data_IF_653498239053
#
_entry.id   IF_653498239053
#
_cell.length_a   1.000
_cell.length_b   1.000
_cell.length_c   1.000
_cell.angle_alpha   90.00
_cell.angle_beta   90.00
_cell.angle_gamma   90.00
#
_symmetry.space_group_name_H-M   'P 1'
#
loop_
_entity.id
_entity.type
_entity.pdbx_description
1 polymer ?
#
# COMPACT_ATOMS: atom_id res chain seq x y z
N UNK A 1 6.28 23.46 -13.74
CA UNK A 1 5.34 23.72 -12.81
C UNK A 1 5.74 23.44 -11.48
N UNK A 2 6.86 22.59 -10.84
CA UNK A 2 7.64 22.61 -9.89
C UNK A 2 8.87 23.29 -10.17
N UNK A 3 9.73 23.24 -11.14
CA UNK A 3 10.67 24.27 -11.06
C UNK A 3 10.55 25.77 -11.45
N UNK A 4 9.61 25.79 -11.63
CA UNK A 4 8.76 27.25 -11.81
C UNK A 4 8.88 28.11 -9.70
N UNK A 5 8.28 27.18 -9.40
CA UNK A 5 7.79 27.65 -8.09
C UNK A 5 9.57 27.39 -7.07
N UNK A 6 9.96 26.43 -6.95
CA UNK A 6 11.18 26.31 -6.33
C UNK A 6 12.55 26.39 -7.04
N UNK A 7 12.54 27.16 -8.17
CA UNK A 7 14.12 26.47 -8.75
C UNK A 7 14.52 25.21 -9.10
N UNK A 8 15.58 25.28 -10.22
CA UNK A 8 15.92 23.98 -10.98
C UNK A 8 16.31 23.23 -9.70
N UNK A 9 17.27 23.61 -8.86
CA UNK A 9 17.93 22.75 -7.99
C UNK A 9 17.05 21.73 -6.63
N UNK A 10 15.51 23.01 -6.65
CA UNK A 10 15.51 21.95 -5.85
C UNK A 10 14.15 21.45 -6.11
N UNK A 11 13.59 21.32 -7.31
CA UNK A 11 12.81 20.79 -7.90
C UNK A 11 13.39 18.99 -8.01
N UNK A 12 15.18 19.57 -8.56
CA UNK A 12 15.10 18.24 -8.85
C UNK A 12 15.48 17.15 -7.10
N UNK A 13 15.74 18.32 -6.52
CA UNK A 13 16.28 17.39 -4.64
C UNK A 13 15.23 16.99 -3.92
N UNK A 14 13.86 17.43 -4.59
CA UNK A 14 12.33 17.18 -3.79
C UNK A 14 11.69 16.15 -5.24
N UNK A 15 12.71 15.88 -6.67
CA UNK A 15 12.21 15.23 -6.82
C UNK A 15 13.37 13.25 -6.61
N UNK A 16 14.26 13.41 -5.98
CA UNK A 16 15.19 12.44 -5.68
C UNK A 16 14.85 12.25 -4.48
N UNK A 17 14.43 12.73 -3.58
CA UNK A 17 13.80 12.59 -2.33
C UNK A 17 12.52 11.59 -2.43
N UNK A 18 11.01 12.19 -3.48
CA UNK A 18 10.05 11.64 -3.72
C UNK A 18 10.41 9.88 -4.47
N UNK A 19 11.70 10.02 -5.28
CA UNK A 19 11.80 8.75 -6.10
C UNK A 19 12.26 7.67 -5.31
N UNK A 20 13.39 8.27 -4.04
CA UNK A 20 13.79 7.46 -2.97
C UNK A 20 12.52 6.91 -2.22
N UNK A 21 11.67 7.61 -2.15
CA UNK A 21 10.47 7.41 -0.99
C UNK A 21 10.02 6.46 -1.45
N UNK A 22 9.39 6.68 -2.61
CA UNK A 22 8.87 5.63 -3.21
C UNK A 22 9.08 4.04 -3.72
N UNK A 23 11.03 4.20 -3.82
CA UNK A 23 11.28 2.76 -3.93
C UNK A 23 11.26 2.28 -2.69
N UNK A 24 11.04 3.10 -1.72
CA UNK A 24 11.15 2.70 -0.38
C UNK A 24 10.10 1.55 -0.14
N UNK A 25 8.85 1.99 -0.55
CA UNK A 25 7.74 2.23 -0.11
C UNK A 25 7.00 0.79 -1.07
N UNK A 26 8.00 0.74 -2.68
CA UNK A 26 7.56 -0.34 -3.26
C UNK A 26 8.47 -1.34 -2.76
N UNK A 27 9.88 -1.48 -2.42
CA UNK A 27 10.50 -2.37 -1.53
C UNK A 27 9.68 -3.08 -0.28
N UNK A 28 8.44 -2.24 0.26
CA UNK A 28 7.80 -3.00 1.26
C UNK A 28 6.65 -3.97 0.47
N UNK A 29 6.49 -3.80 -0.40
CA UNK A 29 5.26 -5.16 -1.77
C UNK A 29 4.20 -3.62 -1.86
N UNK A 30 4.56 -2.68 -1.64
CA UNK A 30 3.12 -1.53 -2.60
C UNK A 30 3.32 -1.31 -3.81
N UNK A 31 2.61 -2.05 -4.37
CA UNK A 31 2.45 -2.19 -6.08
C UNK A 31 1.63 -0.76 -6.20
N UNK A 32 2.46 -0.12 -7.48
CA UNK A 32 1.87 0.89 -8.02
C UNK A 32 -0.08 0.31 -8.12
N UNK A 33 -0.64 1.16 -8.30
CA UNK A 33 -2.00 1.30 -8.73
C UNK A 33 -1.65 1.05 -10.02
N UNK A 34 -2.89 0.47 -11.00
CA UNK A 34 -3.37 0.63 -12.03
C UNK A 34 -3.91 1.47 -12.60
N UNK A 35 -4.30 1.63 -13.63
CA UNK A 35 -5.17 3.07 -14.37
C UNK A 35 -6.39 2.80 -13.35
N UNK A 36 -6.95 4.25 -12.97
CA UNK A 36 -8.17 4.26 -12.32
C UNK A 36 -9.34 3.85 -13.49
N UNK A 37 -8.90 4.35 -15.00
CA UNK A 37 -10.63 4.42 -15.47
C UNK A 37 -10.47 2.56 -15.66
N UNK A 38 -9.81 1.43 -15.94
CA UNK A 38 -9.63 0.22 -15.78
C UNK A 38 -10.81 -0.64 -14.50
N UNK A 39 -9.87 0.42 -12.96
CA UNK A 39 -10.37 -0.03 -12.15
C UNK A 39 -11.95 -0.06 -12.27
N UNK A 40 -12.09 1.37 -12.55
CA UNK A 40 -14.10 1.80 -12.55
C UNK A 40 -14.75 0.97 -13.23
N UNK A 41 -14.41 0.60 -14.49
CA UNK A 41 -15.23 0.07 -15.87
C UNK A 41 -15.64 -1.00 -15.11
N UNK A 42 -16.53 -2.05 -16.39
CA UNK A 42 -16.89 -3.06 -16.28
C UNK A 42 -17.74 -3.53 -14.98
N UNK A 43 -18.54 -2.86 -14.19
CA UNK A 43 -18.92 -3.63 -12.84
C UNK A 43 -20.10 -4.01 -13.62
N UNK A 44 -20.75 -5.48 -13.41
CA UNK A 44 -21.33 -6.34 -13.88
C UNK A 44 -21.72 -7.15 -12.36
N UNK A 45 -22.77 -7.32 -12.52
CA UNK A 45 -23.23 -8.20 -11.03
C UNK A 45 -23.10 -9.76 -11.84
N UNK A 46 -22.42 -10.62 -10.94
CA UNK A 46 -22.39 -12.06 -11.21
C UNK A 46 -23.79 -12.51 -11.87
N UNK A 47 -24.03 -13.15 -13.21
CA UNK A 47 -24.64 -13.96 -13.88
C UNK A 47 -24.87 -15.47 -13.22
N UNK A 48 -23.92 -15.85 -12.68
CA UNK A 48 -23.64 -17.22 -12.43
C UNK A 48 -23.07 -16.89 -10.53
N UNK A 49 -23.89 -17.53 -9.51
CA UNK A 49 -23.28 -17.50 -7.77
C UNK A 49 -22.87 -18.85 -7.71
N UNK A 50 -22.13 -19.38 -8.94
CA UNK A 50 -21.08 -20.76 -8.50
C UNK A 50 -19.94 -20.09 -7.84
N UNK A 51 -19.93 -20.75 -6.73
CA UNK A 51 -18.82 -21.14 -5.46
C UNK A 51 -17.43 -20.73 -6.04
N UNK A 52 -17.09 -21.93 -6.55
CA UNK A 52 -15.51 -22.17 -7.75
C UNK A 52 -15.72 -20.50 -9.03
N UNK A 53 -16.80 -20.24 -9.18
CA UNK A 53 -16.34 -19.60 -10.54
C UNK A 53 -16.40 -17.70 -9.62
N UNK A 54 -17.00 -17.65 -8.37
CA UNK A 54 -16.78 -16.79 -7.95
C UNK A 54 -15.48 -16.23 -7.18
N UNK A 55 -15.00 -17.54 -6.87
CA UNK A 55 -13.76 -17.54 -6.18
C UNK A 55 -12.19 -17.08 -7.42
N UNK A 56 -12.39 -17.22 -8.21
CA UNK A 56 -11.48 -17.61 -9.44
C UNK A 56 -11.93 -15.70 -10.07
N UNK A 57 -12.81 -15.19 -9.72
CA UNK A 57 -12.84 -13.68 -9.96
C UNK A 57 -12.27 -12.56 -8.81
N UNK A 58 -12.87 -13.65 -7.69
CA UNK A 58 -12.09 -12.85 -6.35
C UNK A 58 -9.95 -12.67 -6.35
N UNK A 59 -9.91 -14.03 -6.57
CA UNK A 59 -8.82 -14.09 -6.55
C UNK A 59 -7.92 -13.46 -8.11
N UNK A 60 -8.53 -13.31 -9.24
CA UNK A 60 -7.80 -12.56 -10.41
C UNK A 60 -8.26 -11.10 -10.06
N UNK A 61 -9.19 -10.42 -9.32
CA UNK A 61 -9.26 -9.12 -9.29
C UNK A 61 -8.05 -8.71 -8.44
N UNK A 62 -8.53 -9.32 -7.45
CA UNK A 62 -7.33 -9.07 -5.92
C UNK A 62 -6.43 -9.09 -6.26
N UNK A 63 -5.51 -9.60 -7.30
CA UNK A 63 -3.79 -9.92 -7.60
C UNK A 63 -3.20 -9.15 -8.60
N UNK A 64 -4.31 -8.59 -9.66
CA UNK A 64 -4.64 -7.87 -10.52
C UNK A 64 -4.44 -6.15 -9.99
N UNK A 65 -5.86 -5.88 -9.28
CA UNK A 65 -5.90 -4.65 -9.14
C UNK A 65 -5.51 -4.38 -7.39
N UNK A 66 -4.57 -5.15 -6.42
CA UNK A 66 -3.96 -4.91 -5.08
C UNK A 66 -3.52 -3.37 -5.10
N UNK A 67 -2.77 -2.67 -6.23
CA UNK A 67 -2.60 -1.00 -5.72
C UNK A 67 -3.71 -0.53 -5.37
N UNK A 68 -4.84 -1.07 -6.24
CA UNK A 68 -5.92 0.06 -6.12
C UNK A 68 -6.91 -0.29 -5.02
N UNK A 69 -6.88 -1.25 -4.42
CA UNK A 69 -7.41 -1.45 -3.26
C UNK A 69 -6.23 -1.28 -2.13
N UNK A 70 -5.35 -1.28 -1.85
CA UNK A 70 -4.57 -0.73 -0.76
C UNK A 70 -4.76 0.88 -1.18
N UNK A 71 -5.10 1.64 -1.94
CA UNK A 71 -4.79 3.48 -1.56
C UNK A 71 -6.43 3.18 -1.16
N UNK A 72 -7.49 2.48 -1.87
CA UNK A 72 -8.64 2.50 -1.51
C UNK A 72 -9.13 2.78 -0.21
N UNK A 73 -8.42 1.96 0.58
CA UNK A 73 -8.19 1.36 1.98
C UNK A 73 -7.92 2.04 2.78
N UNK A 74 -6.83 2.71 1.88
CA UNK A 74 -5.89 4.27 3.12
C UNK A 74 -6.76 4.85 2.90
N UNK A 75 -7.31 5.60 1.71
CA UNK A 75 -8.03 6.65 2.05
C UNK A 75 -9.51 6.70 2.60
N UNK A 76 -10.05 5.85 2.63
CA UNK A 76 -10.97 5.20 3.22
C UNK A 76 -10.87 5.34 4.93
N UNK A 77 -9.61 4.26 4.99
CA UNK A 77 -9.11 4.45 7.06
C UNK A 77 -8.81 5.42 7.19
N UNK A 78 -8.01 6.61 6.26
CA UNK A 78 -7.85 8.07 6.69
C UNK A 78 -8.83 8.95 6.97
N UNK A 79 -9.82 8.41 6.15
CA UNK A 79 -11.11 9.50 6.08
C UNK A 79 -11.55 9.11 7.35
N UNK A 80 -12.10 8.11 7.87
CA UNK A 80 -12.43 7.57 8.81
C UNK A 80 -11.74 8.31 10.15
N UNK A 81 -10.58 8.12 10.36
CA UNK A 81 -9.40 8.61 11.13
C UNK A 81 -9.80 10.30 11.12
N UNK A 82 -9.64 11.10 9.62
CA UNK A 82 -10.11 12.38 9.97
C UNK A 82 -11.27 13.15 10.63
N UNK A 83 -12.11 12.42 10.52
CA UNK A 83 -13.65 13.05 10.60
C UNK A 83 -14.14 12.54 11.83
N UNK A 84 -13.25 11.61 12.45
CA UNK A 84 -13.78 11.19 13.66
C UNK A 84 -12.78 12.42 14.75
N UNK A 85 -13.83 12.91 15.76
CA UNK A 85 -13.26 14.14 16.70
C UNK A 85 -12.17 13.87 17.68
N UNK A 86 -12.57 12.45 17.72
CA UNK A 86 -11.91 11.94 18.93
C UNK A 86 -10.15 11.38 18.25
N UNK A 87 -10.74 11.07 16.95
CA UNK A 87 -8.92 10.38 16.37
C UNK A 87 -8.09 12.09 16.40
N UNK A 88 -8.69 12.87 15.54
CA UNK A 88 -7.83 13.97 15.47
C UNK A 88 -7.26 14.71 16.60
N UNK A 89 -8.26 14.67 17.85
CA UNK A 89 -7.91 15.02 19.06
C UNK A 89 -6.63 14.21 19.98
N UNK A 90 -6.86 13.23 19.38
CA UNK A 90 -5.72 11.80 20.03
C UNK A 90 -4.31 12.40 19.32
N UNK A 91 -4.43 12.91 17.69
CA UNK A 91 -3.46 12.67 16.75
C UNK A 91 -2.61 14.53 17.34
N UNK A 92 -3.20 15.37 17.62
CA UNK A 92 -3.13 16.45 18.38
C UNK A 92 -2.41 16.57 19.43
N UNK A 93 -2.52 15.66 20.32
CA UNK A 93 -1.85 15.21 21.89
C UNK A 93 -0.90 14.87 21.22
N UNK A 94 -0.60 13.56 20.51
CA UNK A 94 0.71 13.22 20.45
C UNK A 94 1.52 13.67 19.51
N UNK A 95 1.00 14.49 18.05
CA UNK A 95 2.13 16.21 18.24
C UNK A 95 2.52 16.85 19.15
N UNK A 96 2.16 17.19 19.79
CA UNK A 96 2.20 18.20 20.94
C UNK A 96 3.18 17.46 21.57
N UNK A 97 3.18 16.33 22.59
CA UNK A 97 3.96 15.21 23.23
C UNK A 97 5.35 15.25 21.88
N UNK A 98 5.53 14.79 20.75
CA UNK A 98 6.35 14.73 20.00
C UNK A 98 7.31 16.27 20.13
N UNK A 99 6.76 17.36 19.79
CA UNK A 99 6.73 18.94 19.75
C UNK A 99 7.70 19.27 20.83
N UNK A 100 7.19 18.61 22.34
CA UNK A 100 7.51 18.68 23.94
C UNK A 100 8.68 18.05 23.74
N UNK A 101 8.84 16.90 23.10
CA UNK A 101 9.98 15.81 23.35
C UNK A 101 11.20 16.43 22.83
N UNK A 102 11.28 16.85 21.06
CA UNK A 102 12.15 17.57 20.29
C UNK A 102 12.36 18.80 21.30
N UNK A 103 11.94 19.86 21.69
CA UNK A 103 12.23 21.13 22.48
C UNK A 103 12.63 20.65 23.48
N UNK A 104 12.89 19.48 24.50
CA UNK A 104 13.19 19.03 25.53
C UNK A 104 14.47 17.72 25.31
N UNK A 105 14.88 18.12 23.93
CA UNK A 105 15.96 17.45 23.76
C UNK A 105 17.14 17.55 24.00
N UNK A 106 17.60 19.16 23.81
CA UNK A 106 18.15 19.76 24.78
C UNK A 106 18.60 20.15 26.27
N UNK A 107 17.85 19.28 27.38
CA UNK A 107 17.70 19.75 28.77
C UNK A 107 17.77 18.13 28.63
N UNK A 108 18.91 18.07 29.86
CA UNK A 108 18.50 16.16 30.19
C UNK A 108 17.31 16.48 31.19
N UNK A 109 16.94 15.65 31.08
CA UNK A 109 15.70 14.98 32.48
C UNK A 109 16.13 14.60 33.17
N UNK A 110 16.05 15.10 34.23
CA UNK A 110 16.91 13.90 35.32
C UNK A 110 15.62 13.91 36.12
N UNK A 111 15.10 12.58 36.33
CA UNK A 111 13.91 11.72 37.55
C UNK A 111 14.68 11.04 38.31
N UNK A 112 14.97 11.65 39.40
CA UNK A 112 15.41 10.87 40.73
C UNK A 112 17.00 10.55 40.70
N UNK A 113 17.30 11.81 39.76
CA UNK A 113 19.25 11.50 39.53
C UNK A 113 19.19 10.49 38.12
N UNK A 114 18.69 9.90 37.54
CA UNK A 114 18.76 9.55 36.42
C UNK A 114 18.51 10.04 34.97
N UNK A 115 19.49 10.04 34.10
CA UNK A 115 18.92 10.74 32.85
C UNK A 115 18.62 10.25 31.76
N UNK A 116 17.36 10.87 31.67
CA UNK A 116 16.08 9.57 31.40
C UNK A 116 16.47 9.99 29.51
N UNK A 117 16.96 9.02 29.11
CA UNK A 117 17.45 9.08 27.74
C UNK A 117 16.22 9.40 26.97
N UNK A 118 16.11 9.67 25.53
CA UNK A 118 15.48 10.82 24.33
C UNK A 118 14.63 8.84 23.79
N UNK A 119 15.45 7.94 23.98
CA UNK A 119 14.59 6.53 23.78
C UNK A 119 13.63 6.55 24.25
N UNK A 120 13.77 6.29 26.19
CA UNK A 120 13.10 5.95 26.73
C UNK A 120 11.55 7.33 26.67
N UNK A 121 11.82 8.37 26.39
CA UNK A 121 10.86 9.27 26.32
C UNK A 121 10.41 9.12 25.34
N UNK A 122 10.72 8.70 24.35
CA UNK A 122 9.91 8.47 22.98
C UNK A 122 9.08 7.65 23.15
N UNK A 123 8.90 5.89 23.89
CA UNK A 123 8.24 5.19 24.08
C UNK A 123 7.43 5.27 24.94
N UNK A 124 7.75 6.13 26.13
CA UNK A 124 6.61 6.08 27.12
C UNK A 124 5.37 7.17 25.91
N UNK A 125 5.72 8.20 25.71
CA UNK A 125 5.30 9.05 24.97
C UNK A 125 4.39 8.01 23.52
N UNK A 126 5.21 7.10 23.07
CA UNK A 126 4.01 6.19 21.99
C UNK A 126 2.71 5.22 23.03
N UNK A 127 3.70 4.72 23.74
CA UNK A 127 2.95 4.46 25.03
C UNK A 127 1.70 4.69 25.39
N UNK A 128 2.01 6.16 25.82
CA UNK A 128 0.60 7.42 26.50
C UNK A 128 -0.53 7.78 24.97
N UNK A 129 0.21 7.61 24.20
CA UNK A 129 -0.41 7.93 23.36
C UNK A 129 -1.47 6.57 22.73
N UNK A 130 -0.50 5.47 22.85
CA UNK A 130 -1.41 4.41 22.27
C UNK A 130 -2.94 3.88 23.49
N UNK A 131 -1.94 4.15 24.37
CA UNK A 131 -3.32 4.13 25.77
C UNK A 131 -4.74 5.05 25.52
N UNK A 132 -4.24 6.01 25.17
CA UNK A 132 -5.46 7.24 25.26
C UNK A 132 -6.13 6.98 23.78
N UNK A 133 -5.25 6.12 22.80
CA UNK A 133 -6.00 5.65 21.37
C UNK A 133 -7.09 4.76 22.06
N UNK A 134 -6.38 4.06 22.54
CA UNK A 134 -7.70 2.98 23.31
C UNK A 134 -8.72 3.30 24.06
N UNK A 135 -8.69 4.35 24.98
CA UNK A 135 -9.40 4.92 26.15
C UNK A 135 -10.62 5.67 25.58
N UNK A 136 -10.29 6.30 24.27
CA UNK A 136 -11.36 7.60 23.51
C UNK A 136 -11.80 6.91 22.43
N UNK A 137 -10.97 4.81 22.10
CA UNK A 137 -11.70 4.50 21.05
C UNK A 137 -11.52 4.70 19.78
N UNK A 138 -10.21 5.72 19.51
CA UNK A 138 -9.56 5.88 18.73
C UNK A 138 -9.46 4.59 17.63
N UNK A 139 -9.17 3.37 18.42
CA UNK A 139 -8.72 2.31 17.72
C UNK A 139 -9.84 1.67 16.99
N UNK A 140 -11.52 1.95 17.75
CA UNK A 140 -13.06 1.46 17.35
C UNK A 140 -12.83 2.31 15.99
N UNK A 141 -12.67 3.70 15.50
CA UNK A 141 -12.68 4.46 14.03
C UNK A 141 -11.92 3.87 13.31
N UNK A 142 -10.77 2.91 13.43
CA UNK A 142 -10.00 2.64 12.76
C UNK A 142 -10.80 1.12 12.12
N UNK A 143 -10.85 0.17 13.19
CA UNK A 143 -11.29 -0.99 12.96
C UNK A 143 -12.98 -0.48 11.86
N UNK A 144 -13.32 0.05 12.07
CA UNK A 144 -14.80 0.46 11.38
C UNK A 144 -13.98 0.90 9.99
N UNK A 145 -13.13 1.54 9.96
CA UNK A 145 -12.95 2.04 8.55
C UNK A 145 -12.32 1.14 7.58
N UNK A 146 -11.70 0.38 8.48
CA UNK A 146 -11.32 -0.99 7.98
C UNK A 146 -11.88 -1.97 7.36
N UNK A 147 -13.05 -2.19 8.18
CA UNK A 147 -13.90 -3.24 7.62
C UNK A 147 -15.01 -2.56 6.74
N UNK A 148 -15.19 -1.38 6.48
CA UNK A 148 -15.81 -0.45 5.32
C UNK A 148 -15.02 -0.23 3.90
N UNK A 149 -13.68 -0.56 4.32
CA UNK A 149 -12.66 -0.77 3.68
C UNK A 149 -12.43 -1.95 2.57
N UNK A 150 -13.00 -2.81 3.52
CA UNK A 150 -12.62 -4.23 3.19
C UNK A 150 -13.47 -4.93 2.27
N UNK A 151 -14.85 -4.31 2.77
CA UNK A 151 -16.22 -4.68 2.51
C UNK A 151 -16.03 -4.12 1.08
N UNK A 152 -16.23 -2.76 0.85
CA UNK A 152 -15.83 -1.99 -0.46
C UNK A 152 -14.96 -2.76 -1.81
N UNK A 153 -14.18 -3.05 -1.29
CA UNK A 153 -12.88 -3.81 -1.87
C UNK A 153 -13.46 -5.12 -1.92
N UNK A 154 -14.20 -5.99 -1.49
CA UNK A 154 -15.09 -7.53 -1.49
C UNK A 154 -15.75 -7.02 -2.74
N UNK A 155 -16.86 -6.17 -2.32
CA UNK A 155 -17.76 -6.07 -3.22
C UNK A 155 -17.15 -5.51 -4.41
N UNK A 156 -16.19 -4.71 -4.63
CA UNK A 156 -15.78 -4.47 -5.89
C UNK A 156 -15.15 -5.66 -6.42
N UNK A 157 -14.55 -6.28 -6.12
CA UNK A 157 -13.79 -7.63 -6.58
C UNK A 157 -14.96 -8.97 -7.28
N UNK A 158 -15.71 -8.91 -6.29
CA UNK A 158 -17.12 -9.67 -6.60
C UNK A 158 -17.89 -9.12 -7.78
N UNK A 159 -18.25 -7.83 -7.76
CA UNK A 159 -18.79 -7.16 -8.94
C UNK A 159 -18.02 -6.61 -10.29
N UNK A 160 -16.79 -6.98 -10.32
CA UNK A 160 -15.47 -6.33 -11.38
C UNK A 160 -15.69 -8.03 -12.53
N UNK A 161 -16.16 -7.86 -13.81
CA UNK A 161 -16.08 -8.44 -14.67
C UNK A 161 -14.43 -9.32 -14.55
N UNK A 162 -13.87 -9.89 -14.53
CA UNK A 162 -12.37 -10.54 -15.02
C UNK A 162 -12.16 -10.13 -15.78
N UNK A 163 -11.25 -9.38 -16.37
CA UNK A 163 -10.06 -8.92 -17.47
C UNK A 163 -9.22 -10.08 -17.85
N UNK A 164 -9.25 -10.03 -19.34
CA UNK A 164 -8.65 -11.41 -20.25
C UNK A 164 -7.16 -10.91 -19.17
N UNK A 165 -6.86 -10.33 -19.38
CA UNK A 165 -5.25 -9.87 -18.63
C UNK A 165 -5.31 -9.88 -16.80
N UNK A 166 -6.37 -9.90 -16.23
CA UNK A 166 -6.54 -10.28 -14.74
C UNK A 166 -6.43 -11.59 -14.85
N UNK A 167 -6.93 -12.46 -15.44
CA UNK A 167 -6.81 -14.03 -15.55
C UNK A 167 -5.88 -14.46 -16.07
N UNK A 168 -4.85 -13.92 -16.87
CA UNK A 168 -3.16 -14.49 -17.56
C UNK A 168 -2.71 -13.86 -16.35
N UNK A 169 -2.51 -12.96 -15.43
CA UNK A 169 -1.94 -12.80 -14.28
C UNK A 169 -2.27 -13.47 -13.23
N UNK A 170 -3.27 -14.03 -12.69
CA UNK A 170 -3.53 -15.00 -11.82
C UNK A 170 -2.93 -16.35 -12.59
N UNK A 171 -2.70 -17.06 -14.21
CA UNK A 171 -2.25 -17.84 -13.68
C UNK A 171 -0.93 -18.00 -13.72
N UNK A 172 -0.19 -16.58 -14.11
CA UNK A 172 1.34 -16.40 -14.30
C UNK A 172 1.66 -16.06 -12.83
N UNK A 173 0.97 -15.86 -11.79
CA UNK A 173 1.16 -16.08 -10.49
C UNK A 173 1.30 -17.24 -9.74
N UNK A 174 0.27 -17.94 -9.79
CA UNK A 174 0.20 -19.62 -10.28
C UNK A 174 1.17 -20.34 -10.40
N UNK A 175 1.76 -20.42 -11.80
CA UNK A 175 3.07 -21.02 -12.21
C UNK A 175 4.56 -20.42 -11.30
N UNK A 176 4.24 -19.23 -10.82
CA UNK A 176 5.41 -19.19 -10.39
C UNK A 176 5.52 -19.36 -8.96
N UNK A 177 4.48 -20.04 -8.28
CA UNK A 177 4.55 -20.21 -6.85
C UNK A 177 4.51 -21.73 -7.39
N UNK A 178 4.03 -22.42 -8.32
CA UNK A 178 4.13 -24.00 -8.55
C UNK A 178 6.05 -24.12 -8.95
N UNK A 179 6.52 -23.12 -9.68
CA UNK A 179 7.87 -22.98 -10.41
C UNK A 179 8.47 -23.39 -8.44
N UNK A 180 8.31 -22.15 -8.00
CA UNK A 180 8.93 -21.91 -6.76
C UNK A 180 8.95 -23.18 -5.60
N UNK A 181 7.67 -24.18 -5.64
CA UNK A 181 7.77 -25.30 -4.82
C UNK A 181 8.95 -26.22 -5.74
N UNK A 182 8.35 -26.60 -7.00
CA UNK A 182 9.05 -27.42 -7.90
C UNK A 182 11.24 -27.11 -7.71
N UNK A 183 11.29 -25.78 -7.55
CA UNK A 183 12.82 -25.04 -6.80
C UNK A 183 13.09 -25.32 -5.57
N UNK A 184 11.84 -25.35 -4.77
CA UNK A 184 12.36 -26.01 -3.58
C UNK A 184 13.47 -27.42 -3.50
N UNK A 185 13.89 -27.84 -4.19
CA UNK A 185 15.10 -28.72 -4.52
C UNK A 185 16.06 -28.42 -5.16
N UNK A 186 16.43 -27.05 -5.49
CA UNK A 186 17.59 -26.20 -5.89
C UNK A 186 17.12 -24.79 -6.13
N UNK A 187 17.42 -23.40 -5.85
CA UNK A 187 17.05 -22.27 -6.93
C UNK A 187 18.07 -21.87 -7.97
N UNK A 188 17.08 -21.00 -8.62
CA UNK A 188 17.88 -21.19 -9.79
C UNK A 188 17.97 -19.44 -9.99
N UNK A 189 19.62 -19.49 -10.41
CA UNK A 189 19.86 -18.34 -10.54
C UNK A 189 19.27 -17.03 -11.74
N UNK A 190 19.23 -16.31 -10.91
CA UNK A 190 18.39 -15.24 -11.41
C UNK A 190 19.79 -14.19 -12.74
N UNK A 191 20.23 -14.77 -13.92
CA UNK A 191 21.23 -14.15 -14.27
C UNK A 191 20.95 -14.70 -15.91
N UNK A 192 20.05 -14.53 -16.78
CA UNK A 192 19.82 -14.24 -18.41
C UNK A 192 18.25 -14.81 -18.77
N UNK A 193 17.49 -13.74 -19.37
CA UNK A 193 16.75 -13.47 -19.97
C UNK A 193 16.03 -12.31 -21.10
N UNK A 194 16.92 -11.76 -20.74
CA UNK A 194 16.81 -10.25 -20.84
C UNK A 194 17.32 -10.05 -22.45
N UNK A 195 17.28 -10.08 -23.45
CA UNK A 195 17.45 -10.23 -25.11
C UNK A 195 17.41 -11.66 -25.99
N UNK A 196 16.52 -11.22 -26.88
CA UNK A 196 15.95 -11.68 -28.18
C UNK A 196 14.74 -12.22 -28.26
N UNK A 197 13.63 -11.23 -29.16
CA UNK A 197 13.09 -11.87 -29.61
C UNK A 197 12.38 -10.18 -30.60
N UNK A 198 13.36 -9.59 -31.19
CA UNK A 198 12.99 -8.81 -31.68
C UNK A 198 13.52 -8.97 -33.51
N UNK A 199 13.20 -10.01 -34.26
CA UNK A 199 13.51 -10.59 -35.46
C UNK A 199 12.35 -11.10 -35.64
N UNK A 200 11.59 -11.13 -36.31
CA UNK A 200 11.00 -12.14 -37.23
C UNK A 200 9.66 -11.11 -37.92
N UNK A 201 9.32 -9.98 -38.83
CA UNK A 201 8.55 -9.93 -39.85
C UNK A 201 9.22 -9.13 -40.79
N UNK A 202 9.54 -9.97 -42.06
CA UNK A 202 9.03 -10.23 -43.27
C UNK A 202 9.49 -11.41 -43.91
N UNK A 203 8.32 -11.69 -44.75
CA UNK A 203 8.24 -12.31 -45.91
C UNK A 203 6.88 -13.10 -46.21
N UNK A 204 5.77 -11.87 -47.20
CA UNK A 204 4.40 -12.25 -47.84
C UNK A 204 5.48 -12.99 -49.22
N UNK A 205 5.02 -13.71 -50.15
CA UNK A 205 5.18 -13.95 -51.29
C UNK A 205 3.68 -13.68 -51.54
N UNK A 206 4.26 -12.87 -53.08
CA UNK A 206 2.81 -12.66 -54.08
C UNK A 206 2.78 -13.75 -54.98
N UNK A 207 0.86 -14.15 -55.27
CA UNK A 207 0.97 -14.81 -56.39
C UNK A 207 -0.83 -14.39 -56.33
#
# INVERSE_FOLDING_TARGET
MLEDIFGPQRSEQILEELREGLSQLRALGLRSPISWGEFLQDLEMPQNVNMHSLQQRVTANFLYFRGNYTVVSAVTIGLFVLFSPVTIFVLVCAFLGMVALQVTRSQAFIVQGHNVDFRSRTILLGVLTLLLAIVTGALGTVLIGSSIASTLSMAHMVCKSPSPQARLYAHAEERKFQEADLEGGSAPDVQHFGGEMRHRRSSSPVS
#
